data_IF_625812200096
#
_entry.id   IF_625812200096
#
_cell.length_a   1.000
_cell.length_b   1.000
_cell.length_c   1.000
_cell.angle_alpha   90.00
_cell.angle_beta   90.00
_cell.angle_gamma   90.00
#
_symmetry.space_group_name_H-M   'P 1'
#
loop_
_entity.id
_entity.type
_entity.pdbx_description
1 polymer ?
#
# COMPACT_ATOMS: atom_id res chain seq x y z
N UNK A 1 7.28 -1.32 5.23
CA UNK A 1 8.04 0.04 4.19
C UNK A 1 7.02 0.86 4.57
N UNK A 2 7.58 2.17 4.90
CA UNK A 2 7.36 3.78 5.01
C UNK A 2 7.65 4.73 4.35
N UNK A 3 7.28 5.99 4.79
CA UNK A 3 7.78 6.94 3.90
C UNK A 3 8.81 7.62 3.30
N UNK A 4 9.32 7.27 2.12
CA UNK A 4 10.70 7.33 1.61
C UNK A 4 11.72 6.37 1.34
N UNK A 5 10.75 5.27 1.66
CA UNK A 5 10.76 4.10 0.98
C UNK A 5 10.79 4.22 -0.57
N UNK A 6 11.63 3.75 -1.65
CA UNK A 6 11.56 3.28 -2.91
C UNK A 6 12.05 2.30 -3.93
N UNK A 7 11.98 1.96 -4.85
CA UNK A 7 11.68 0.74 -5.91
C UNK A 7 10.30 -0.42 -6.41
N UNK A 8 10.87 -1.27 -6.90
CA UNK A 8 9.93 -2.25 -7.01
C UNK A 8 9.02 -2.82 -6.10
N UNK A 9 9.31 -2.80 -4.90
CA UNK A 9 8.02 -3.25 -4.21
C UNK A 9 6.97 -2.48 -4.11
N UNK A 10 7.71 -0.77 -3.47
CA UNK A 10 6.66 0.14 -3.98
C UNK A 10 5.78 0.44 -5.15
N UNK A 11 5.99 0.30 -6.23
CA UNK A 11 5.64 0.08 -7.53
C UNK A 11 4.67 -1.44 -7.78
N UNK A 12 5.05 -2.64 -6.60
CA UNK A 12 4.02 -3.27 -6.68
C UNK A 12 2.54 -2.82 -5.37
N UNK A 13 3.57 -2.20 -4.61
CA UNK A 13 2.43 -1.81 -3.60
C UNK A 13 1.21 -0.68 -4.18
N UNK A 14 1.61 0.17 -5.40
CA UNK A 14 0.59 1.14 -5.81
C UNK A 14 -0.21 0.57 -6.63
N UNK A 15 0.37 -0.44 -7.77
CA UNK A 15 -0.43 -1.17 -8.41
C UNK A 15 -1.45 -1.94 -7.61
N UNK A 16 -1.30 -2.31 -6.66
CA UNK A 16 -2.12 -3.39 -5.76
C UNK A 16 -3.41 -2.05 -5.08
N UNK A 17 -3.53 -0.99 -4.76
CA UNK A 17 -3.87 -0.44 -4.16
C UNK A 17 -4.64 0.44 -5.33
N UNK A 18 -4.40 0.39 -6.35
CA UNK A 18 -4.71 0.83 -7.49
C UNK A 18 -6.11 -0.47 -7.86
N UNK A 19 -5.84 -1.52 -7.87
CA UNK A 19 -6.90 -2.13 -8.03
C UNK A 19 -7.85 -2.53 -7.07
N UNK A 20 -8.04 -1.93 -5.63
CA UNK A 20 -8.47 -1.87 -4.71
C UNK A 20 -9.57 -0.06 -4.91
N UNK A 21 -8.78 0.88 -6.00
CA UNK A 21 -9.40 1.89 -5.69
C UNK A 21 -8.75 3.04 -4.73
N UNK A 22 -8.01 2.37 -3.77
CA UNK A 22 -7.66 3.21 -3.04
C UNK A 22 -6.24 4.09 -3.46
N UNK A 23 -5.60 3.93 -4.30
CA UNK A 23 -4.39 5.01 -5.09
C UNK A 23 -4.97 5.06 -6.71
N UNK A 24 -4.61 6.11 -6.99
CA UNK A 24 -4.82 6.93 -8.29
C UNK A 24 -3.68 7.77 -8.97
N UNK A 25 -2.31 7.42 -7.95
CA UNK A 25 -1.18 7.97 -8.30
C UNK A 25 -0.80 6.99 -9.63
N UNK A 26 0.77 7.25 -9.57
CA UNK A 26 1.53 6.56 -10.90
C UNK A 26 1.89 5.75 -9.86
N UNK A 27 2.47 4.43 -10.55
CA UNK A 27 3.40 3.75 -9.96
C UNK A 27 4.81 3.77 -10.30
N UNK A 28 5.25 4.92 -9.38
CA UNK A 28 6.48 5.01 -9.84
C UNK A 28 7.84 4.96 -8.47
N UNK A 29 7.09 4.25 -8.00
CA UNK A 29 8.04 3.33 -7.39
C UNK A 29 8.41 3.98 -5.76
N UNK A 30 7.63 5.60 -5.64
CA UNK A 30 7.95 6.27 -4.23
C UNK A 30 7.04 6.21 -3.81
N UNK A 31 7.19 5.96 -1.86
CA UNK A 31 6.56 5.52 -0.81
C UNK A 31 6.18 7.68 -0.32
N UNK A 32 5.56 8.27 -1.28
CA UNK A 32 4.70 9.29 -0.64
C UNK A 32 3.87 9.42 0.15
N UNK A 33 3.37 10.53 0.45
CA UNK A 33 2.30 10.76 1.64
C UNK A 33 1.04 10.43 1.39
N UNK A 34 0.77 10.32 0.03
CA UNK A 34 -0.54 9.54 -0.84
C UNK A 34 -0.47 8.18 -0.88
N UNK A 35 0.83 7.51 -1.06
CA UNK A 35 0.86 5.86 -0.78
C UNK A 35 0.42 5.81 0.47
N UNK A 36 1.34 6.22 1.47
CA UNK A 36 1.33 6.35 3.19
C UNK A 36 -0.42 6.23 3.35
N UNK A 37 -1.35 7.31 3.36
CA UNK A 37 -2.73 7.66 3.10
C UNK A 37 -3.35 6.47 2.77
N UNK A 38 -3.11 6.08 1.66
CA UNK A 38 -3.87 5.12 0.95
C UNK A 38 -3.77 3.62 1.67
N UNK A 39 -2.78 3.49 2.01
CA UNK A 39 -2.19 2.38 3.07
C UNK A 39 -3.05 2.20 4.17
N UNK A 40 -3.10 3.27 4.99
CA UNK A 40 -4.19 3.67 6.10
C UNK A 40 -5.45 3.66 5.54
N UNK A 41 -5.71 3.81 4.78
CA UNK A 41 -7.09 3.78 4.38
C UNK A 41 -7.38 1.87 4.14
N UNK A 42 -6.49 1.11 3.06
CA UNK A 42 -6.67 -0.20 3.46
C UNK A 42 -7.22 -0.41 4.83
N UNK A 43 -6.03 -0.21 5.86
CA UNK A 43 -5.53 -0.80 7.16
C UNK A 43 -6.93 -0.19 7.86
N UNK A 44 -7.45 0.56 7.82
CA UNK A 44 -8.63 0.64 9.17
C UNK A 44 -9.83 0.35 7.99
N UNK A 45 -10.08 0.20 6.56
CA UNK A 45 -11.74 -0.47 5.84
C UNK A 45 -11.34 -1.97 6.45
N UNK A 46 -10.10 -2.59 6.76
CA UNK A 46 -10.14 -4.21 7.12
C UNK A 46 -9.43 -4.31 8.37
N UNK A 47 -9.42 -3.96 9.12
CA UNK A 47 -9.29 -3.27 10.90
C UNK A 47 -8.21 -4.41 11.06
N UNK A 48 -7.18 -4.00 10.57
CA UNK A 48 -5.72 -4.36 10.71
C UNK A 48 -5.09 -2.91 11.64
N UNK A 49 -4.33 -3.42 12.52
CA UNK A 49 -3.72 -2.67 13.78
C UNK A 49 -2.34 -2.98 13.67
N UNK A 50 -1.84 -1.87 12.42
CA UNK A 50 -0.35 -1.75 12.36
C UNK A 50 -0.03 -0.58 12.49
N UNK A 51 0.98 0.42 12.46
CA UNK A 51 1.45 1.58 12.18
C UNK A 51 0.75 2.24 10.86
N UNK A 52 0.24 3.17 10.91
CA UNK A 52 -0.61 4.14 10.28
C UNK A 52 -0.01 4.44 9.01
N UNK A 53 -0.65 3.79 7.95
CA UNK A 53 0.21 3.87 6.57
C UNK A 53 1.37 3.58 6.77
N UNK A 54 1.93 2.43 7.35
CA UNK A 54 3.48 1.45 7.08
C UNK A 54 2.45 0.13 6.63
N UNK A 55 3.49 -0.09 5.31
CA UNK A 55 3.33 -1.47 5.00
C UNK A 55 3.96 -2.28 5.42
N UNK A 56 3.53 -2.85 6.88
CA UNK A 56 3.71 -3.86 6.99
C UNK A 56 3.72 -5.39 6.59
N UNK A 57 3.77 -6.24 7.89
CA UNK A 57 3.84 -7.52 7.34
C UNK A 57 2.25 -7.92 7.04
N UNK A 58 1.37 -7.80 8.36
CA UNK A 58 0.12 -7.89 8.10
C UNK A 58 -0.85 -7.33 7.49
N UNK A 59 -0.50 -5.80 7.12
CA UNK A 59 -0.97 -5.29 5.76
C UNK A 59 -0.87 -5.88 4.25
N UNK A 60 0.36 -6.23 4.35
CA UNK A 60 0.61 -6.74 3.41
C UNK A 60 0.30 -7.97 2.39
N UNK A 61 0.18 -9.25 3.75
CA UNK A 61 -0.20 -10.45 3.82
C UNK A 61 -1.72 -9.95 3.37
N UNK A 62 -2.53 -9.19 4.20
CA UNK A 62 -4.24 -9.11 3.66
C UNK A 62 -4.12 -8.86 2.61
N UNK A 63 -3.35 -7.52 1.90
CA UNK A 63 -3.00 -6.85 0.59
C UNK A 63 -2.96 -7.70 -0.41
N UNK A 64 -2.21 -8.63 -0.32
CA UNK A 64 -1.38 -9.14 -1.43
C UNK A 64 -2.52 -10.66 -1.33
N UNK A 65 -3.24 -10.96 -0.60
CA UNK A 65 -4.43 -12.04 -0.62
C UNK A 65 -5.40 -11.77 -1.38
N UNK A 66 -6.34 -10.36 -1.67
CA UNK A 66 -7.10 -9.42 -1.72
C UNK A 66 -6.44 -9.02 -3.57
N UNK A 67 -5.72 -9.09 -3.99
CA UNK A 67 -5.30 -8.27 -5.29
C UNK A 67 -4.13 -9.48 -6.12
N UNK A 68 -4.06 -9.00 -7.33
CA UNK A 68 -2.80 -9.56 -8.15
C UNK A 68 -1.82 -8.83 -8.22
N UNK A 69 -0.77 -9.76 -8.66
CA UNK A 69 0.40 -9.17 -8.42
C UNK A 69 0.58 -8.12 -9.76
N UNK A 70 1.34 -6.97 -9.99
CA UNK A 70 1.26 -6.74 -11.55
C UNK A 70 2.39 -6.47 -11.57
#
# INVERSE_FOLDING_TARGET
MSTGSHGGQVKDLQRRLTQLNLYTGPADGTYSTDVADAVHRYQVARAIDEDAGVYGPETRAALESETRRG
#
